data_IF_274708772152
#
_entry.id   IF_274708772152
#
_cell.length_a   1.000
_cell.length_b   1.000
_cell.length_c   1.000
_cell.angle_alpha   90.00
_cell.angle_beta   90.00
_cell.angle_gamma   90.00
#
_symmetry.space_group_name_H-M   'P 1'
#
loop_
_entity.id
_entity.type
_entity.pdbx_description
1 polymer ?
#
# COMPACT_ATOMS: atom_id res chain seq x y z
N UNK A 1 -12.89 7.79 -5.28
CA UNK A 1 -12.29 6.37 -4.52
C UNK A 1 -11.06 6.24 -4.30
N UNK A 2 -9.94 6.45 -5.46
CA UNK A 2 -9.36 6.12 -5.46
C UNK A 2 -7.80 7.35 -4.64
N UNK A 3 -6.86 6.98 -4.32
CA UNK A 3 -5.40 7.91 -3.84
C UNK A 3 -5.75 8.99 -5.25
N UNK A 4 -5.23 9.81 -5.43
CA UNK A 4 -4.77 10.80 -6.71
C UNK A 4 -3.73 10.14 -7.13
N UNK A 5 -3.32 10.43 -8.28
CA UNK A 5 -1.68 10.19 -9.20
C UNK A 5 -0.85 11.25 -8.07
N UNK A 6 0.12 10.69 -7.73
CA UNK A 6 1.13 11.38 -7.19
C UNK A 6 1.19 11.74 -5.54
N UNK A 7 -0.10 10.95 -5.31
CA UNK A 7 -0.29 10.92 -3.57
C UNK A 7 0.98 10.58 -3.13
N UNK A 8 1.29 10.97 -1.93
CA UNK A 8 2.77 10.19 -1.20
C UNK A 8 2.11 10.06 0.24
N UNK A 9 3.27 8.55 0.59
CA UNK A 9 2.81 8.04 1.78
C UNK A 9 4.26 7.93 2.81
N UNK A 10 4.22 7.73 3.54
CA UNK A 10 4.96 7.39 4.73
C UNK A 10 6.15 8.87 4.56
N UNK A 11 5.54 10.16 4.72
CA UNK A 11 6.15 11.23 4.87
C UNK A 11 7.20 11.58 3.34
N UNK A 12 7.13 10.98 2.28
CA UNK A 12 7.32 11.10 1.01
C UNK A 12 7.93 9.94 0.19
N UNK A 13 8.16 8.44 1.03
CA UNK A 13 8.83 7.56 1.01
C UNK A 13 8.32 6.67 -0.01
N UNK A 14 6.97 6.45 -0.43
CA UNK A 14 6.46 6.12 -1.62
C UNK A 14 5.58 7.32 -2.12
N UNK A 15 5.22 7.36 -3.63
CA UNK A 15 4.63 7.93 -4.19
C UNK A 15 3.19 7.49 -5.11
N UNK A 16 2.11 7.83 -4.97
CA UNK A 16 1.36 6.57 -6.40
C UNK A 16 1.51 7.63 -7.38
N UNK A 17 1.55 6.37 -8.27
CA UNK A 17 2.21 6.95 -9.94
C UNK A 17 -0.22 6.89 -10.12
N UNK A 18 -0.57 5.58 -10.26
CA UNK A 18 -1.94 5.55 -10.90
C UNK A 18 -2.23 4.24 -10.29
N UNK A 19 -3.70 3.68 -10.50
CA UNK A 19 -4.17 2.45 -9.80
C UNK A 19 -3.94 1.51 -11.27
N UNK A 20 -3.46 0.41 -11.15
CA UNK A 20 -3.53 -0.65 -11.53
C UNK A 20 -4.79 -1.65 -11.55
N UNK A 21 -5.26 -1.84 -10.41
CA UNK A 21 -6.31 -2.84 -10.19
C UNK A 21 -7.19 -2.64 -8.98
N UNK A 22 -8.09 -2.85 -9.13
CA UNK A 22 -9.23 -2.77 -7.94
C UNK A 22 -10.22 -4.34 -7.86
N UNK A 23 -9.71 -4.85 -6.16
CA UNK A 23 -10.85 -5.89 -6.21
C UNK A 23 -11.81 -5.55 -4.63
N UNK A 24 -12.46 -6.16 -4.44
CA UNK A 24 -14.02 -6.30 -3.03
C UNK A 24 -13.13 -5.46 -1.98
N UNK A 25 -11.72 -5.73 -1.81
CA UNK A 25 -10.75 -5.82 -0.85
C UNK A 25 -9.89 -4.77 -0.63
N UNK A 26 -9.33 -4.74 -1.77
CA UNK A 26 -7.84 -3.75 -1.68
C UNK A 26 -8.11 -3.18 -3.35
N UNK A 27 -7.26 -1.93 -3.32
CA UNK A 27 -6.96 -0.93 -4.29
C UNK A 27 -5.29 -1.48 -4.70
N UNK A 28 -4.75 -1.52 -6.05
CA UNK A 28 -3.54 -2.28 -6.01
C UNK A 28 -3.15 -0.42 -7.06
N UNK A 29 -1.80 0.08 -6.39
CA UNK A 29 -1.27 0.60 -7.34
C UNK A 29 -0.18 0.49 -7.83
N UNK A 30 0.24 1.25 -8.70
CA UNK A 30 1.61 1.29 -8.77
C UNK A 30 2.29 2.68 -8.73
N UNK A 31 3.48 2.34 -7.85
CA UNK A 31 3.86 3.68 -7.06
C UNK A 31 5.86 3.29 -7.11
N UNK A 32 6.29 4.61 -6.44
CA UNK A 32 7.77 4.50 -6.91
C UNK A 32 8.32 4.73 -4.84
N UNK A 33 8.99 3.82 -5.08
CA UNK A 33 9.92 3.94 -3.38
C UNK A 33 11.06 4.85 -3.11
N UNK A 34 11.45 5.45 -3.29
CA UNK A 34 12.21 6.89 -3.07
C UNK A 34 13.27 6.51 -2.38
N UNK A 35 14.62 6.24 -2.52
CA UNK A 35 15.88 5.20 -1.41
C UNK A 35 17.00 6.10 -1.78
N UNK A 36 17.77 6.22 -0.85
CA UNK A 36 19.48 6.48 -1.26
C UNK A 36 20.50 5.45 -1.17
N UNK A 37 21.15 6.13 -2.54
CA UNK A 37 22.68 5.12 -2.61
C UNK A 37 23.54 6.08 -2.67
N UNK A 38 24.17 5.21 -0.95
CA UNK A 38 25.30 6.10 -0.84
C UNK A 38 26.54 5.43 -1.74
N UNK A 39 27.52 6.19 -2.55
CA UNK A 39 28.67 5.97 -3.55
C UNK A 39 30.10 7.32 -2.72
N UNK A 40 30.95 6.16 -3.68
CA UNK A 40 32.18 7.27 -3.35
C UNK A 40 32.38 8.44 -3.60
N UNK A 41 30.94 9.33 -4.03
CA UNK A 41 31.09 10.73 -4.79
C UNK A 41 29.95 11.24 -4.03
N UNK A 42 29.59 10.64 -2.79
CA UNK A 42 28.08 10.95 -2.22
C UNK A 42 26.89 10.08 -2.64
N UNK A 43 25.52 11.19 -1.99
CA UNK A 43 24.95 9.83 -1.87
C UNK A 43 23.61 10.59 -3.23
N UNK A 44 23.31 9.48 -3.80
CA UNK A 44 22.63 9.31 -5.09
C UNK A 44 20.89 8.83 -4.69
N UNK A 45 19.52 10.03 -4.78
CA UNK A 45 18.51 9.46 -4.69
C UNK A 45 18.30 8.60 -6.03
N UNK A 46 17.61 7.54 -5.72
CA UNK A 46 16.73 6.41 -6.70
C UNK A 46 15.98 6.33 -6.33
N UNK A 47 14.77 5.76 -7.28
CA UNK A 47 13.59 5.41 -7.47
C UNK A 47 13.38 3.92 -8.03
N UNK A 48 12.60 3.21 -7.14
CA UNK A 48 12.36 2.23 -7.09
C UNK A 48 11.13 1.60 -7.58
N UNK A 49 10.26 1.15 -8.77
CA UNK A 49 9.34 0.90 -9.24
C UNK A 49 8.56 -0.53 -8.25
N UNK A 50 7.36 -0.27 -7.46
CA UNK A 50 6.26 -0.79 -6.59
C UNK A 50 5.13 -0.72 -6.74
N UNK A 51 4.57 -2.23 -6.44
CA UNK A 51 3.06 -1.98 -6.29
C UNK A 51 3.10 -1.75 -4.66
N UNK A 52 1.58 -0.63 -4.65
CA UNK A 52 0.97 -0.77 -3.22
C UNK A 52 -0.33 -1.10 -3.11
N UNK A 53 -0.31 -2.36 -2.58
CA UNK A 53 -2.27 -2.12 -1.72
C UNK A 53 -2.38 -1.73 -0.66
N UNK A 54 -3.67 -1.23 -1.05
CA UNK A 54 -4.46 -0.71 -0.34
C UNK A 54 -5.48 -1.18 0.36
N UNK A 55 -6.18 -1.75 1.53
CA UNK A 55 -6.84 -2.14 2.23
C UNK A 55 -7.81 -0.75 1.91
N UNK A 56 -9.35 -1.62 1.20
CA UNK A 56 -10.57 -1.00 1.02
C UNK A 56 -11.27 -1.57 1.05
N UNK A 57 -11.92 -1.95 1.68
CA UNK A 57 -13.08 -2.68 1.92
C UNK A 57 -14.41 -1.85 1.55
N UNK A 58 -14.60 -1.81 0.17
CA UNK A 58 -15.97 -1.11 -0.64
C UNK A 58 -17.10 -1.15 0.04
N UNK A 59 -17.40 -2.22 0.44
CA UNK A 59 -19.04 -2.51 0.66
C UNK A 59 -19.27 -2.20 2.73
N UNK A 60 -17.68 -1.63 3.24
CA UNK A 60 -17.86 -0.72 4.42
C UNK A 60 -17.37 0.41 4.64
N UNK A 61 -16.29 0.87 3.78
CA UNK A 61 -16.31 2.01 3.98
C UNK A 61 -15.77 3.18 2.28
N UNK A 62 -15.46 4.27 2.84
CA UNK A 62 -15.90 4.76 1.76
C UNK A 62 -14.30 5.92 2.18
N UNK A 63 -13.81 6.49 1.12
CA UNK A 63 -12.99 7.92 1.33
C UNK A 63 -13.27 8.99 1.58
N UNK A 64 -12.88 9.99 2.49
CA UNK A 64 -13.38 11.26 2.70
C UNK A 64 -12.48 12.16 1.64
N UNK A 65 -13.44 13.22 1.04
CA UNK A 65 -12.86 13.76 -0.32
C UNK A 65 -11.24 14.77 0.15
N UNK A 66 -11.34 15.20 1.49
CA UNK A 66 -10.39 16.11 1.66
C UNK A 66 -8.90 15.59 2.19
N UNK A 67 -9.60 14.58 3.05
CA UNK A 67 -7.96 14.12 4.14
C UNK A 67 -7.77 12.74 3.44
N UNK A 68 -8.65 12.14 2.29
CA UNK A 68 -7.83 10.59 1.82
C UNK A 68 -8.64 9.66 2.52
N UNK A 69 -8.66 10.15 4.00
CA UNK A 69 -9.02 9.58 4.78
C UNK A 69 -9.92 7.87 4.96
N UNK A 70 -9.61 6.66 5.07
CA UNK A 70 -10.75 5.92 4.89
C UNK A 70 -11.66 5.77 5.72
N UNK A 71 -12.86 5.86 5.85
CA UNK A 71 -13.91 5.70 7.01
C UNK A 71 -14.90 4.93 6.66
N UNK A 72 -15.40 4.65 8.28
CA UNK A 72 -16.31 3.38 7.76
C UNK A 72 -17.74 3.83 7.81
N UNK A 73 -18.61 3.39 7.19
CA UNK A 73 -20.23 3.93 7.24
C UNK A 73 -20.65 3.52 8.69
N UNK A 74 -20.55 2.42 9.16
CA UNK A 74 -21.12 2.13 10.67
C UNK A 74 -20.35 1.10 11.62
N UNK A 75 -21.07 1.28 12.83
CA UNK A 75 -20.02 0.60 13.87
C UNK A 75 -19.52 -1.02 13.83
N UNK A 76 -20.73 -2.18 13.44
CA UNK A 76 -21.00 -2.72 12.88
C UNK A 76 -19.93 -3.28 11.66
N UNK A 77 -19.85 -2.59 10.24
CA UNK A 77 -18.74 -2.59 9.59
C UNK A 77 -17.65 -2.56 10.19
N UNK A 78 -17.40 -1.75 10.77
CA UNK A 78 -16.55 -1.33 11.45
C UNK A 78 -15.85 -2.23 12.21
N UNK A 79 -16.27 -3.23 12.71
CA UNK A 79 -15.98 -4.73 13.40
C UNK A 79 -15.38 -5.57 11.96
N UNK A 80 -15.86 -5.37 10.94
CA UNK A 80 -15.50 -6.38 10.23
C UNK A 80 -14.62 -5.65 9.15
N UNK A 81 -14.57 -4.40 8.93
CA UNK A 81 -13.34 -3.82 8.76
C UNK A 81 -12.17 -4.00 9.49
N UNK A 82 -12.03 -3.95 10.72
CA UNK A 82 -10.96 -3.99 11.58
C UNK A 82 -10.13 -5.73 11.40
N UNK A 83 -11.18 -6.59 11.56
CA UNK A 83 -10.86 -7.74 11.56
C UNK A 83 -10.41 -8.44 10.31
N UNK A 84 -10.84 -7.86 9.16
CA UNK A 84 -9.94 -8.17 7.96
C UNK A 84 -9.03 -7.81 7.70
N UNK A 85 -8.77 -5.96 8.22
CA UNK A 85 -7.61 -5.42 8.00
C UNK A 85 -6.64 -6.06 8.73
N UNK A 86 -6.75 -6.61 10.18
CA UNK A 86 -5.94 -6.95 11.16
C UNK A 86 -5.26 -8.24 10.35
N UNK A 87 -5.96 -9.90 9.69
CA UNK A 87 -5.88 -10.40 9.27
C UNK A 87 -5.12 -10.26 8.01
N UNK A 88 -5.16 -9.37 6.81
CA UNK A 88 -4.50 -8.90 6.08
C UNK A 88 -3.11 -8.40 5.97
N UNK A 89 -3.03 -7.42 7.19
CA UNK A 89 -1.54 -7.14 8.18
C UNK A 89 -0.88 -8.51 8.21
N UNK A 90 -1.59 -9.09 9.20
CA UNK A 90 -1.02 -10.39 9.93
C UNK A 90 -0.27 -11.38 8.36
N UNK A 91 -0.96 -11.64 7.38
CA UNK A 91 -0.38 -12.41 6.41
C UNK A 91 0.65 -11.61 5.48
N UNK A 92 0.53 -10.47 5.27
CA UNK A 92 1.68 -9.50 4.89
C UNK A 92 2.87 -9.59 5.44
N UNK A 93 2.19 -9.82 6.80
CA UNK A 93 3.66 -9.38 7.76
C UNK A 93 4.52 -11.07 7.26
N UNK A 94 3.89 -12.10 7.51
CA UNK A 94 4.37 -13.66 7.02
C UNK A 94 5.23 -13.54 5.97
N UNK A 95 4.23 -12.96 5.16
CA UNK A 95 4.82 -13.38 3.52
C UNK A 95 6.21 -12.52 3.48
N UNK A 96 6.46 -11.40 4.21
CA UNK A 96 7.46 -10.96 4.23
C UNK A 96 8.92 -11.53 4.85
N UNK A 97 8.51 -12.35 5.50
CA UNK A 97 9.27 -13.07 6.33
C UNK A 97 9.88 -14.47 5.36
N UNK A 98 9.25 -14.46 4.30
CA UNK A 98 9.56 -15.01 2.83
C UNK A 98 10.44 -14.58 2.22
N UNK A 99 11.48 -15.32 1.70
CA UNK A 99 12.17 -15.30 0.40
C UNK A 99 12.19 -16.18 -0.54
N UNK A 100 11.35 -16.52 -1.49
CA UNK A 100 11.17 -17.56 -2.37
C UNK A 100 11.33 -16.51 -3.95
N UNK A 101 12.13 -17.29 -4.75
CA UNK A 101 12.36 -16.54 -5.98
C UNK A 101 10.89 -16.53 -7.09
N UNK A 102 10.28 -17.21 -6.40
CA UNK A 102 8.73 -17.38 -7.63
C UNK A 102 7.62 -16.10 -6.63
N UNK A 103 7.93 -15.87 -5.19
CA UNK A 103 6.82 -15.41 -4.29
C UNK A 103 7.30 -13.92 -4.82
N UNK A 104 6.28 -12.88 -4.64
CA UNK A 104 6.79 -11.51 -4.72
C UNK A 104 6.83 -10.73 -3.24
N UNK A 105 7.96 -10.06 -3.45
CA UNK A 105 8.10 -9.80 -1.93
C UNK A 105 8.16 -8.53 -1.21
N UNK A 106 7.21 -8.61 -0.06
CA UNK A 106 6.90 -7.68 0.48
C UNK A 106 8.24 -6.86 1.29
N UNK A 107 7.94 -5.41 1.36
CA UNK A 107 9.20 -4.60 1.36
C UNK A 107 8.36 -3.87 2.82
N UNK A 108 7.46 -3.29 2.59
CA UNK A 108 6.61 -3.14 4.04
C UNK A 108 5.12 -2.93 3.97
N UNK A 109 4.71 -3.32 5.49
CA UNK A 109 3.33 -3.28 5.63
C UNK A 109 3.52 -2.13 6.79
N UNK A 110 2.22 -0.93 6.52
CA UNK A 110 2.30 0.41 7.39
C UNK A 110 0.82 0.50 7.09
N UNK A 111 0.31 1.51 8.19
CA UNK A 111 -1.28 1.95 8.66
C UNK A 111 -0.99 3.88 8.34
N UNK A 112 -1.64 3.77 7.24
CA UNK A 112 -2.01 5.36 7.22
C UNK A 112 -3.03 5.45 6.43
N UNK A 113 -3.75 6.92 7.04
CA UNK A 113 -5.48 7.07 5.93
C UNK A 113 -6.01 6.20 7.00
N UNK A 114 -6.25 6.12 8.29
CA UNK A 114 -6.91 5.13 8.75
C UNK A 114 -7.03 3.79 8.11
N UNK A 115 -6.29 3.21 7.07
CA UNK A 115 -6.43 1.75 6.29
C UNK A 115 -4.97 1.35 6.46
N UNK A 116 -4.82 0.32 6.15
CA UNK A 116 -3.55 -0.47 5.26
C UNK A 116 -2.63 -0.67 4.62
N UNK A 117 -1.51 -0.45 4.18
CA UNK A 117 -1.08 -0.61 2.84
C UNK A 117 -0.06 -1.81 2.91
N UNK A 118 0.29 -1.94 2.05
CA UNK A 118 1.53 -2.90 1.38
C UNK A 118 2.02 -3.05 0.69
N UNK A 119 3.64 -2.53 0.86
CA UNK A 119 4.24 -2.23 -0.67
C UNK A 119 4.61 -3.17 -0.79
N UNK A 120 4.94 -3.82 -2.25
CA UNK A 120 6.10 -4.53 -2.52
C UNK A 120 6.38 -4.34 -3.72
N UNK A 121 7.06 -5.58 -3.93
CA UNK A 121 7.90 -5.58 -5.53
C UNK A 121 6.72 -5.13 -6.63
N UNK A 122 7.51 -4.67 -7.45
CA UNK A 122 6.86 -4.72 -8.88
C UNK A 122 7.55 -5.39 -9.86
N UNK A 123 6.44 -6.48 -10.53
CA UNK A 123 6.87 -7.14 -11.51
C UNK A 123 6.35 -7.02 -13.04
N UNK A 124 6.68 -6.30 -14.02
CA UNK A 124 6.39 -6.18 -15.25
C UNK A 124 6.17 -7.46 -15.62
N UNK A 125 4.63 -7.44 -16.24
CA UNK A 125 4.08 -8.11 -16.89
C UNK A 125 3.40 -9.39 -16.53
N UNK A 126 2.83 -8.88 -15.17
CA UNK A 126 1.69 -9.96 -14.30
C UNK A 126 0.93 -8.64 -13.89
#
# INVERSE_FOLDING_TARGET
>A
MNLPNGHVLQNGKYRITHVIGQGGFCITYKGVWYTEVKGSLGTVQTEVPICIKEYFFKDYCYREAESFAVKVHSETGRVLFDKFKEKLIKEAKILSEVHHPHIVNVLEVFEENGTAYIAMEYIPGC
#
